data_IF_343627962753
#
_entry.id   IF_343627962753
#
_cell.length_a   1.000
_cell.length_b   1.000
_cell.length_c   1.000
_cell.angle_alpha   90.00
_cell.angle_beta   90.00
_cell.angle_gamma   90.00
#
_symmetry.space_group_name_H-M   'P 1'
#
loop_
_entity.id
_entity.type
_entity.pdbx_description
1 polymer ?
#
# COMPACT_ATOMS: atom_id res chain seq x y z
N UNK A 1 30.71 -2.72 -10.23
CA UNK A 1 29.77 -3.50 -9.02
C UNK A 1 28.66 -2.76 -9.45
N UNK A 2 27.56 -3.64 -9.21
CA UNK A 2 25.85 -3.52 -9.86
C UNK A 2 25.72 -3.33 -8.03
N UNK A 3 24.56 -2.47 -7.54
CA UNK A 3 24.23 -2.22 -6.54
C UNK A 3 22.58 -2.73 -6.80
N UNK A 4 22.33 -3.29 -6.15
CA UNK A 4 21.11 -3.66 -5.71
C UNK A 4 20.20 -2.53 -5.18
N UNK A 5 19.05 -2.15 -5.87
CA UNK A 5 18.38 -1.81 -4.82
C UNK A 5 17.89 -2.46 -3.54
N UNK A 6 17.35 -1.89 -2.56
CA UNK A 6 16.07 -2.15 -1.79
C UNK A 6 15.78 -3.14 -1.70
N UNK A 7 15.01 -3.29 -2.60
CA UNK A 7 13.86 -4.28 -3.35
C UNK A 7 14.37 -5.33 -3.89
N UNK A 8 15.43 -5.47 -4.66
CA UNK A 8 16.42 -6.34 -5.18
C UNK A 8 16.91 -7.31 -4.07
N UNK A 9 16.94 -6.48 -2.78
CA UNK A 9 18.41 -6.77 -2.17
C UNK A 9 16.68 -7.63 -1.11
N UNK A 10 15.72 -7.07 -0.41
CA UNK A 10 14.62 -7.59 0.29
C UNK A 10 14.23 -8.86 -0.65
N UNK A 11 14.10 -8.75 -2.25
CA UNK A 11 14.31 -10.32 -2.50
C UNK A 11 14.80 -11.28 -2.46
N UNK A 12 16.20 -10.47 -2.65
CA UNK A 12 16.96 -11.71 -1.86
C UNK A 12 17.50 -12.36 -1.04
N UNK A 13 16.99 -11.91 -0.04
CA UNK A 13 16.65 -12.06 1.52
C UNK A 13 15.20 -12.81 1.84
N UNK A 14 14.56 -12.62 0.88
CA UNK A 14 13.31 -13.25 1.06
C UNK A 14 13.88 -14.85 0.76
N UNK A 15 14.25 -14.95 -0.42
CA UNK A 15 14.70 -16.24 -1.14
C UNK A 15 15.82 -16.78 -0.52
N UNK A 16 16.62 -16.17 0.69
CA UNK A 16 17.17 -16.77 1.20
C UNK A 16 16.97 -17.35 2.72
N UNK A 17 16.02 -16.45 3.25
CA UNK A 17 15.24 -17.00 4.45
C UNK A 17 14.41 -18.09 4.22
N UNK A 18 13.89 -17.75 2.86
CA UNK A 18 13.01 -19.28 2.10
C UNK A 18 13.82 -20.61 2.03
N UNK A 19 15.10 -20.39 1.25
CA UNK A 19 15.95 -21.78 0.77
C UNK A 19 16.53 -22.18 2.46
N UNK A 20 16.69 -21.60 3.55
CA UNK A 20 17.57 -21.98 4.18
C UNK A 20 16.36 -22.73 5.62
N UNK A 21 15.31 -22.22 5.16
CA UNK A 21 14.47 -22.98 6.73
C UNK A 21 14.11 -22.77 8.04
N UNK A 22 14.96 -21.45 8.06
CA UNK A 22 15.54 -21.10 9.74
C UNK A 22 14.84 -19.89 9.60
N UNK A 23 13.42 -19.95 9.41
CA UNK A 23 12.82 -18.75 10.16
C UNK A 23 12.97 -18.18 11.26
N UNK A 24 13.48 -19.04 11.72
CA UNK A 24 13.84 -19.00 13.67
C UNK A 24 15.06 -18.10 14.27
N UNK A 25 16.17 -17.67 12.73
CA UNK A 25 17.15 -16.80 12.74
C UNK A 25 17.40 -15.58 12.39
N UNK A 26 16.29 -15.29 11.55
CA UNK A 26 16.53 -13.61 11.04
C UNK A 26 15.86 -12.27 11.96
N UNK A 27 17.47 -12.37 12.69
CA UNK A 27 17.77 -10.93 13.43
C UNK A 27 18.60 -10.29 11.96
N UNK A 28 17.97 -9.82 11.02
CA UNK A 28 18.27 -9.08 9.80
C UNK A 28 18.62 -7.11 9.96
N UNK A 29 19.32 -7.06 10.23
CA UNK A 29 20.35 -5.25 10.18
C UNK A 29 20.70 -5.43 8.34
N UNK A 30 20.17 -4.59 7.70
CA UNK A 30 20.70 -5.04 6.34
C UNK A 30 21.34 -3.74 6.38
N UNK A 31 22.82 -3.91 6.64
CA UNK A 31 23.80 -2.71 6.25
C UNK A 31 24.23 -2.96 4.95
N UNK A 32 24.05 -2.36 3.86
CA UNK A 32 24.57 -2.33 2.94
C UNK A 32 26.25 -2.17 2.93
N UNK A 33 27.02 -3.05 2.74
CA UNK A 33 28.43 -3.32 2.61
C UNK A 33 28.86 -1.52 2.74
N UNK A 34 30.19 -1.59 3.32
CA UNK A 34 31.02 -1.49 4.13
C UNK A 34 31.26 -1.20 5.55
N UNK A 35 30.97 -1.76 7.14
CA UNK A 35 31.61 -1.39 7.93
C UNK A 35 33.00 -1.71 7.75
N UNK A 36 34.05 -0.59 7.55
CA UNK A 36 35.21 -0.17 8.20
C UNK A 36 34.92 1.18 8.68
N UNK A 37 35.13 1.27 10.07
CA UNK A 37 35.18 2.30 11.48
C UNK A 37 35.45 3.52 11.04
N UNK A 38 35.48 4.01 9.69
CA UNK A 38 35.39 5.36 9.26
C UNK A 38 35.09 5.60 7.77
N UNK A 39 33.95 5.65 7.94
CA UNK A 39 33.59 6.70 6.75
C UNK A 39 32.25 6.91 6.86
N UNK A 40 31.63 8.60 6.58
CA UNK A 40 30.65 9.42 6.06
C UNK A 40 29.22 8.94 6.30
N UNK A 41 28.21 9.99 6.30
CA UNK A 41 26.37 9.70 7.29
C UNK A 41 25.72 9.35 5.67
N UNK A 42 26.49 9.32 4.09
CA UNK A 42 24.87 9.33 3.05
C UNK A 42 25.05 8.49 2.36
N UNK A 43 25.36 7.12 3.12
CA UNK A 43 24.82 6.14 2.00
C UNK A 43 24.05 4.89 2.51
N UNK A 44 23.03 5.23 3.41
CA UNK A 44 22.69 4.50 3.86
C UNK A 44 21.53 4.24 3.78
N UNK A 45 20.62 3.13 2.94
CA UNK A 45 19.46 3.17 2.93
C UNK A 45 19.02 2.26 3.90
N UNK A 46 18.92 2.34 4.94
CA UNK A 46 18.85 0.79 6.05
C UNK A 46 17.11 0.55 6.64
N UNK A 47 16.83 -0.34 5.20
CA UNK A 47 15.24 -0.98 5.64
C UNK A 47 15.62 -1.65 6.85
N UNK A 48 14.29 -2.09 7.58
CA UNK A 48 14.51 -2.84 8.30
C UNK A 48 12.92 -3.39 8.53
N UNK A 49 13.21 -4.49 9.02
CA UNK A 49 11.99 -5.79 8.73
C UNK A 49 11.65 -5.88 10.60
N UNK A 50 10.51 -5.41 10.86
CA UNK A 50 10.58 -6.00 12.57
C UNK A 50 9.54 -7.47 12.56
N UNK A 51 10.04 -7.44 13.64
CA UNK A 51 8.56 -8.72 14.60
C UNK A 51 9.73 -8.62 15.57
N UNK A 52 8.50 -10.17 16.18
CA UNK A 52 8.64 -9.88 17.60
C UNK A 52 9.85 -10.24 18.42
N UNK A 53 10.65 -11.12 17.21
CA UNK A 53 12.16 -11.51 17.86
C UNK A 53 13.00 -10.57 17.82
N UNK A 54 13.18 -9.48 17.02
CA UNK A 54 14.22 -8.19 16.50
C UNK A 54 13.36 -7.45 17.13
N UNK A 55 12.66 -6.88 17.31
CA UNK A 55 11.99 -5.61 17.86
C UNK A 55 12.45 -5.53 19.41
N UNK A 56 13.06 -6.60 19.96
CA UNK A 56 13.21 -5.97 21.78
C UNK A 56 14.81 -5.53 21.16
N UNK A 57 15.63 -6.31 20.47
CA UNK A 57 16.97 -6.23 20.18
C UNK A 57 17.00 -4.88 19.01
N UNK A 58 16.20 -4.48 18.34
CA UNK A 58 16.08 -3.33 17.68
C UNK A 58 15.86 -1.84 19.14
N UNK A 59 14.97 -2.54 19.83
CA UNK A 59 14.47 -1.22 20.79
C UNK A 59 15.62 -0.94 21.89
N UNK A 60 16.48 -2.12 22.21
CA UNK A 60 17.55 -1.93 23.17
C UNK A 60 18.71 -1.47 22.10
N UNK A 61 18.65 -1.69 21.17
CA UNK A 61 20.04 -1.03 20.21
C UNK A 61 20.12 0.91 19.97
N UNK A 62 17.98 0.75 20.05
CA UNK A 62 17.94 2.08 19.76
C UNK A 62 18.23 3.16 21.02
N UNK A 63 17.64 2.32 22.53
CA UNK A 63 17.89 3.00 23.75
C UNK A 63 19.55 3.05 23.78
N UNK A 64 20.24 2.38 23.58
CA UNK A 64 21.68 2.12 23.88
C UNK A 64 22.64 3.52 23.00
N UNK A 65 22.06 3.35 21.86
CA UNK A 65 22.81 4.30 20.61
C UNK A 65 21.51 5.54 20.40
N UNK A 66 21.28 6.13 20.84
CA UNK A 66 19.95 6.63 20.29
C UNK A 66 20.25 7.87 18.95
N UNK A 67 22.11 8.29 18.73
CA UNK A 67 21.89 8.59 17.73
C UNK A 67 21.94 7.70 16.03
N UNK A 68 21.34 6.46 16.35
CA UNK A 68 21.24 5.43 15.13
C UNK A 68 20.00 5.62 14.79
N UNK A 69 18.86 6.71 15.25
CA UNK A 69 17.24 6.80 15.17
C UNK A 69 17.90 7.49 13.65
N UNK A 70 18.76 8.46 13.87
CA UNK A 70 18.91 8.95 12.45
C UNK A 70 19.20 8.62 10.87
N UNK A 71 19.23 6.99 11.73
CA UNK A 71 19.81 6.18 10.05
C UNK A 71 18.58 5.88 9.80
N UNK A 72 17.08 5.18 10.30
CA UNK A 72 16.05 4.54 10.07
C UNK A 72 15.53 5.83 9.47
N UNK A 73 15.36 4.84 8.30
CA UNK A 73 14.41 6.00 7.28
C UNK A 73 13.39 5.19 6.73
N UNK A 74 13.09 3.82 6.76
CA UNK A 74 12.27 2.41 6.45
C UNK A 74 11.91 1.75 7.29
N UNK A 75 10.66 1.50 7.99
CA UNK A 75 10.49 0.35 8.53
C UNK A 75 9.19 -0.30 7.81
N UNK A 76 9.46 -1.62 7.85
CA UNK A 76 8.29 -2.62 7.58
C UNK A 76 7.55 -3.59 8.69
N UNK A 77 6.58 -3.50 8.59
CA UNK A 77 6.22 -4.26 9.69
C UNK A 77 5.24 -4.81 9.14
N UNK A 78 4.71 -6.32 9.81
CA UNK A 78 3.60 -7.15 9.39
C UNK A 78 2.84 -8.13 10.70
N UNK A 79 1.90 -8.05 10.91
CA UNK A 79 1.21 -8.35 12.05
C UNK A 79 0.28 -9.59 11.73
N UNK A 80 0.42 -10.50 12.03
CA UNK A 80 -0.87 -11.58 12.27
C UNK A 80 -1.96 -11.96 13.17
N UNK A 81 -2.68 -12.83 12.93
CA UNK A 81 -3.30 -13.28 13.81
C UNK A 81 -3.22 -14.28 15.02
N UNK A 82 -3.49 -13.65 15.88
CA UNK A 82 -2.91 -14.48 17.38
C UNK A 82 -3.29 -16.27 17.07
N UNK A 83 -2.88 -16.75 16.14
CA UNK A 83 -3.39 -18.18 16.73
C UNK A 83 -1.85 -18.87 17.12
N UNK A 84 -2.11 -19.22 18.28
CA UNK A 84 -1.41 -19.92 19.32
C UNK A 84 -1.87 -21.46 19.04
N UNK A 85 -0.76 -22.14 18.15
CA UNK A 85 -0.30 -23.39 18.05
C UNK A 85 -0.65 -23.88 16.35
N UNK A 86 -0.53 -22.93 15.45
CA UNK A 86 -0.49 -23.79 13.97
C UNK A 86 0.75 -22.86 13.71
N UNK A 87 1.97 -24.16 12.90
CA UNK A 87 2.83 -23.62 11.78
C UNK A 87 2.34 -22.70 10.75
N UNK A 88 2.64 -21.71 10.81
CA UNK A 88 3.62 -20.23 9.88
C UNK A 88 2.87 -19.97 8.77
N UNK A 89 1.03 -20.54 8.09
CA UNK A 89 0.50 -20.99 6.86
C UNK A 89 -0.82 -20.89 6.94
N UNK A 90 -1.26 -20.25 7.51
CA UNK A 90 -2.77 -19.99 7.79
C UNK A 90 -3.26 -18.52 8.31
N UNK A 91 -2.52 -17.77 8.18
CA UNK A 91 -2.33 -16.46 8.10
C UNK A 91 -3.81 -15.73 7.58
N UNK A 92 -4.98 -15.46 8.34
CA UNK A 92 -6.13 -14.80 7.15
C UNK A 92 -5.99 -13.54 7.85
N UNK A 93 -4.90 -12.93 8.10
CA UNK A 93 -5.04 -11.35 8.03
C UNK A 93 -4.36 -10.48 7.26
N UNK A 94 -4.15 -11.12 5.80
CA UNK A 94 -3.49 -10.78 4.95
C UNK A 94 -4.19 -12.08 3.52
N UNK A 95 -4.61 -11.56 2.03
CA UNK A 95 -5.75 -12.75 1.74
C UNK A 95 -4.83 -13.99 1.20
N UNK A 96 -5.53 -15.14 1.75
CA UNK A 96 -5.47 -16.62 1.42
C UNK A 96 -4.65 -16.67 0.37
N UNK A 97 -4.68 -15.60 -1.05
CA UNK A 97 -4.22 -15.75 -2.41
C UNK A 97 -2.79 -14.71 -2.03
N UNK A 98 -2.04 -14.78 -1.70
CA UNK A 98 -0.53 -14.20 -1.12
C UNK A 98 0.30 -15.86 -1.14
N UNK A 99 0.42 -16.20 -2.21
CA UNK A 99 1.08 -17.52 -2.23
C UNK A 99 2.02 -17.49 -0.97
N UNK A 100 2.27 -18.49 0.26
CA UNK A 100 3.39 -18.54 0.89
C UNK A 100 4.98 -18.78 0.76
N UNK A 101 5.28 -18.97 -0.28
CA UNK A 101 6.39 -18.92 -0.61
C UNK A 101 7.24 -17.77 -0.72
N UNK A 102 6.64 -16.72 -0.74
CA UNK A 102 7.39 -15.71 -0.71
C UNK A 102 7.23 -14.48 0.05
N UNK A 103 6.90 -14.74 0.90
CA UNK A 103 6.87 -14.49 2.68
C UNK A 103 7.65 -14.81 3.24
N UNK A 104 7.99 -14.22 4.11
CA UNK A 104 8.80 -13.92 5.69
C UNK A 104 7.79 -14.02 6.21
N UNK A 105 7.01 -14.67 7.22
CA UNK A 105 5.72 -14.88 8.21
C UNK A 105 6.87 -14.21 9.62
N UNK A 106 7.18 -12.76 9.47
CA UNK A 106 8.03 -12.49 10.72
C UNK A 106 7.12 -11.87 11.32
N UNK A 107 6.62 -12.29 12.53
CA UNK A 107 4.98 -11.73 13.39
C UNK A 107 5.76 -10.79 14.54
N UNK A 108 4.36 -9.81 14.58
CA UNK A 108 4.80 -9.30 15.99
C UNK A 108 3.29 -9.18 16.59
N UNK A 109 3.39 -9.83 17.27
CA UNK A 109 2.10 -10.63 18.33
C UNK A 109 1.63 -9.24 19.27
N UNK A 110 0.20 -9.37 19.57
CA UNK A 110 -0.35 -8.43 20.07
C UNK A 110 0.30 -7.69 21.72
N UNK A 111 1.45 -8.66 22.17
CA UNK A 111 1.66 -8.23 23.36
C UNK A 111 2.79 -7.41 23.02
N UNK A 112 3.26 -7.64 22.12
CA UNK A 112 4.76 -6.63 21.52
C UNK A 112 3.98 -5.26 21.18
N UNK A 113 2.76 -4.77 20.63
CA UNK A 113 2.42 -4.16 20.23
C UNK A 113 2.97 -3.03 21.55
N UNK A 114 2.75 -2.24 22.45
CA UNK A 114 3.60 -1.38 23.05
C UNK A 114 5.00 -1.21 22.81
N UNK A 115 5.94 -2.08 22.89
CA UNK A 115 7.21 -2.10 22.41
C UNK A 115 7.50 -1.66 20.96
N UNK A 116 6.60 -1.87 20.07
CA UNK A 116 6.50 -1.36 18.42
C UNK A 116 6.30 -0.11 18.75
N UNK A 117 5.04 0.32 19.03
CA UNK A 117 4.81 1.96 19.53
C UNK A 117 6.07 2.46 19.65
N UNK A 118 6.44 1.87 21.08
CA UNK A 118 7.89 2.71 21.24
C UNK A 118 9.02 2.79 20.28
N UNK A 119 9.33 1.77 19.68
CA UNK A 119 9.95 1.36 18.70
C UNK A 119 9.99 2.75 17.32
N UNK A 120 8.54 2.85 16.87
CA UNK A 120 8.54 3.92 15.73
C UNK A 120 8.68 5.05 16.85
N UNK A 121 8.20 5.74 17.93
CA UNK A 121 8.18 7.01 18.30
C UNK A 121 9.42 7.23 18.42
N UNK A 122 10.96 6.40 18.58
CA UNK A 122 11.86 6.57 18.86
C UNK A 122 12.84 7.25 17.00
N UNK A 123 11.74 6.60 16.45
CA UNK A 123 12.12 6.72 14.81
C UNK A 123 11.59 7.79 13.88
N UNK A 124 10.23 7.72 14.36
CA UNK A 124 9.37 8.54 13.80
C UNK A 124 9.67 9.74 12.95
N UNK A 125 10.21 10.86 13.58
CA UNK A 125 10.91 12.12 13.25
C UNK A 125 12.21 11.79 12.13
N UNK A 126 12.84 10.48 11.62
CA UNK A 126 13.53 10.44 10.53
C UNK A 126 12.92 9.56 9.42
N UNK A 127 11.77 8.71 10.09
CA UNK A 127 10.98 7.84 8.66
C UNK A 127 10.83 8.47 7.97
N UNK A 128 10.84 8.15 6.62
CA UNK A 128 10.63 8.91 5.19
C UNK A 128 9.59 7.78 4.16
N UNK A 129 9.72 6.34 5.15
CA UNK A 129 8.85 5.37 4.30
C UNK A 129 8.14 4.45 5.32
N UNK A 130 7.17 3.93 5.52
CA UNK A 130 6.18 3.31 6.49
C UNK A 130 5.43 2.14 5.97
N UNK A 131 5.81 1.14 6.11
CA UNK A 131 5.15 0.16 5.44
C UNK A 131 3.97 -0.96 7.18
N UNK A 132 3.01 -0.52 6.67
CA UNK A 132 2.15 -1.76 8.45
C UNK A 132 1.31 -2.85 7.18
N UNK A 133 1.60 -3.33 7.19
CA UNK A 133 0.73 -4.73 6.91
C UNK A 133 0.44 -5.57 8.32
N UNK A 134 -1.05 -5.20 8.78
CA UNK A 134 -1.42 -5.79 10.24
C UNK A 134 -2.73 -6.05 9.80
N UNK A 135 -3.46 -6.98 9.70
CA UNK A 135 -4.90 -7.83 9.93
C UNK A 135 -5.57 -6.64 11.18
N UNK A 136 -7.05 -6.90 11.29
CA UNK A 136 -7.90 -6.10 11.86
C UNK A 136 -7.53 -6.81 13.26
N UNK A 137 -7.88 -5.28 14.04
CA UNK A 137 -7.96 -5.13 15.47
C UNK A 137 -7.04 -4.98 16.45
N UNK A 138 -5.75 -3.72 15.61
CA UNK A 138 -4.94 -3.28 16.95
C UNK A 138 -5.57 -2.07 16.90
N UNK A 139 -6.49 -1.64 18.19
CA UNK A 139 -6.87 -0.34 18.80
C UNK A 139 -5.68 -0.02 19.51
N UNK A 140 -4.68 -0.53 20.44
CA UNK A 140 -3.37 0.25 20.84
C UNK A 140 -2.65 0.64 19.72
N UNK A 141 -2.75 -0.25 18.61
CA UNK A 141 -1.09 1.01 17.77
C UNK A 141 -1.80 1.65 16.91
N UNK A 142 -3.01 1.79 16.53
CA UNK A 142 -3.76 2.90 16.18
C UNK A 142 -4.08 3.97 16.64
N UNK A 143 -4.27 3.74 18.11
CA UNK A 143 -3.95 4.76 18.90
C UNK A 143 -2.63 5.71 19.09
N UNK A 144 -1.60 4.54 19.37
CA UNK A 144 -0.18 4.98 19.08
C UNK A 144 0.26 5.69 17.85
N UNK A 145 -0.66 5.10 16.84
CA UNK A 145 0.00 5.74 15.27
C UNK A 145 -0.62 7.35 15.01
N UNK A 146 -1.76 7.18 15.50
CA UNK A 146 -2.65 8.70 15.59
C UNK A 146 -1.71 9.59 16.74
N UNK A 147 -1.32 9.47 17.42
CA UNK A 147 -0.60 10.30 18.52
C UNK A 147 0.54 10.81 17.86
N UNK A 148 0.98 9.75 16.86
CA UNK A 148 2.60 9.97 16.79
C UNK A 148 2.65 10.93 15.24
N UNK A 149 3.68 11.92 15.66
CA UNK A 149 4.49 12.37 14.34
C UNK A 149 5.28 11.95 13.44
N UNK A 150 5.10 12.25 12.24
CA UNK A 150 6.06 11.65 10.67
C UNK A 150 6.37 12.86 10.15
N UNK A 151 6.80 13.78 11.00
CA UNK A 151 7.07 15.03 10.12
C UNK A 151 7.85 14.94 8.41
N UNK A 152 8.84 13.32 8.53
CA UNK A 152 9.53 13.57 7.31
C UNK A 152 8.84 12.38 6.26
N UNK A 153 7.96 11.79 6.78
CA UNK A 153 7.21 10.18 5.98
C UNK A 153 6.98 11.21 4.95
N UNK A 154 7.67 10.38 3.54
CA UNK A 154 6.84 10.25 2.00
C UNK A 154 6.39 9.14 1.73
N UNK A 155 6.44 8.41 2.03
CA UNK A 155 5.41 7.09 1.73
C UNK A 155 5.05 6.14 3.14
N UNK A 156 3.57 6.21 2.57
CA UNK A 156 3.00 4.86 3.72
C UNK A 156 2.26 4.23 2.91
N UNK A 157 2.16 2.70 3.74
CA UNK A 157 1.65 1.69 3.17
C UNK A 157 0.92 1.33 4.18
N UNK A 158 -0.37 1.66 4.27
CA UNK A 158 -1.16 0.75 5.66
C UNK A 158 -2.61 0.04 5.68
N UNK A 159 -2.77 -0.35 6.39
CA UNK A 159 -4.35 -1.03 6.40
C UNK A 159 -5.44 0.27 7.28
N UNK A 160 -6.46 0.39 6.49
CA UNK A 160 -7.21 1.52 6.35
C UNK A 160 -7.90 1.43 8.04
N UNK A 161 -8.26 0.43 8.48
CA UNK A 161 -9.21 0.06 9.75
C UNK A 161 -7.53 0.89 11.19
N UNK A 162 -6.59 0.86 10.72
CA UNK A 162 -5.27 1.60 11.04
C UNK A 162 -5.42 3.05 11.96
N UNK A 163 -5.92 3.80 10.39
CA UNK A 163 -5.96 5.14 10.61
C UNK A 163 -7.54 5.84 10.64
N UNK A 164 -8.41 5.12 9.86
CA UNK A 164 -9.52 5.99 10.12
C UNK A 164 -10.70 5.64 11.35
N UNK A 165 -11.13 6.48 11.98
CA UNK A 165 -12.00 7.25 13.16
C UNK A 165 -13.30 7.18 12.59
N UNK A 166 -14.07 6.11 13.03
CA UNK A 166 -15.19 5.98 12.89
C UNK A 166 -16.22 7.21 13.49
N UNK A 167 -16.21 8.44 14.01
CA UNK A 167 -16.34 8.92 15.40
C UNK A 167 -16.61 10.51 14.65
N UNK A 168 -16.00 10.85 13.52
CA UNK A 168 -15.72 11.98 13.35
C UNK A 168 -16.06 13.13 12.03
N UNK A 169 -16.18 11.67 10.96
CA UNK A 169 -16.64 11.94 9.80
C UNK A 169 -15.44 12.49 8.62
N UNK A 170 -14.25 12.64 9.67
CA UNK A 170 -12.80 12.80 9.02
C UNK A 170 -12.17 11.62 8.72
N UNK A 171 -11.97 10.97 7.60
CA UNK A 171 -11.53 9.67 6.85
C UNK A 171 -9.96 9.90 7.52
N UNK A 172 -9.40 10.64 8.23
CA UNK A 172 -7.85 9.99 8.58
C UNK A 172 -7.49 10.97 9.67
N UNK A 173 -7.20 10.14 10.70
CA UNK A 173 -6.53 10.82 12.12
C UNK A 173 -4.90 10.68 11.82
N UNK A 174 -4.31 11.98 11.96
CA UNK A 174 -2.99 11.81 12.56
C UNK A 174 -1.91 11.68 10.61
N UNK A 175 -2.77 11.47 9.97
CA UNK A 175 -1.96 11.20 8.41
C UNK A 175 -2.23 12.60 8.18
N UNK A 176 -2.94 13.39 8.29
CA UNK A 176 -3.14 15.03 7.65
C UNK A 176 -2.14 15.70 8.54
N UNK A 177 -0.89 14.87 9.97
CA UNK A 177 0.10 15.86 9.97
C UNK A 177 1.49 15.56 9.50
N UNK A 178 1.08 14.35 8.60
CA UNK A 178 2.66 13.75 7.72
C UNK A 178 2.70 14.66 6.34
N UNK A 179 3.02 16.50 6.76
CA UNK A 179 3.39 17.12 5.84
C UNK A 179 4.02 16.93 4.76
N UNK A 180 5.02 16.18 4.49
CA UNK A 180 5.53 15.44 3.35
C UNK A 180 4.88 14.15 2.63
N UNK A 181 3.97 13.78 2.84
CA UNK A 181 3.23 12.18 2.52
C UNK A 181 2.97 12.57 0.90
N UNK A 182 4.08 12.03 0.12
CA UNK A 182 3.05 12.24 -1.24
C UNK A 182 2.61 10.90 -1.77
N UNK A 183 3.29 9.74 -1.27
CA UNK A 183 2.21 8.27 -1.91
C UNK A 183 1.71 7.57 -0.63
N UNK A 184 0.41 7.06 -0.82
CA UNK A 184 -0.52 6.30 0.26
C UNK A 184 -0.87 5.14 -0.78
N UNK A 185 -0.58 4.04 0.24
CA UNK A 185 -1.09 2.76 0.00
C UNK A 185 -2.28 2.24 0.63
N UNK A 186 -3.40 1.91 0.76
CA UNK A 186 -4.49 2.05 1.55
C UNK A 186 -4.89 0.27 1.15
N UNK A 187 -4.90 -0.35 2.26
CA UNK A 187 -5.76 -1.73 2.22
C UNK A 187 -7.19 -1.91 2.77
N UNK A 188 -7.88 -2.13 2.03
CA UNK A 188 -9.63 -2.35 2.56
C UNK A 188 -9.53 -3.77 2.85
N UNK A 189 -10.01 -4.58 4.13
CA UNK A 189 -10.23 -6.11 3.94
C UNK A 189 -11.72 -5.93 4.68
N UNK A 190 -12.66 -6.79 3.93
CA UNK A 190 -14.00 -7.37 4.59
C UNK A 190 -13.71 -8.57 6.00
N UNK A 191 -12.89 -9.05 6.20
CA UNK A 191 -12.62 -9.62 7.37
C UNK A 191 -12.92 -8.72 8.60
N UNK A 192 -12.71 -6.99 8.48
CA UNK A 192 -12.51 -6.42 9.78
C UNK A 192 -13.49 -4.96 9.67
N UNK A 193 -14.86 -5.49 9.55
CA UNK A 193 -15.89 -4.40 9.48
C UNK A 193 -15.87 -3.48 8.74
N UNK A 194 -14.71 -3.21 7.68
CA UNK A 194 -14.59 -2.24 6.87
C UNK A 194 -15.75 -1.84 5.73
N UNK A 195 -16.57 -2.53 5.81
CA UNK A 195 -17.55 -1.77 4.50
C UNK A 195 -17.93 -0.36 5.41
N UNK A 196 -18.05 -0.02 6.25
CA UNK A 196 -18.31 0.96 7.51
C UNK A 196 -17.53 2.42 6.65
N UNK A 197 -16.46 1.67 6.31
CA UNK A 197 -15.60 3.02 5.72
C UNK A 197 -15.26 3.46 4.37
N UNK A 198 -15.72 2.24 3.76
CA UNK A 198 -15.90 2.36 2.53
C UNK A 198 -16.14 3.89 1.99
N UNK A 199 -17.52 3.94 2.58
CA UNK A 199 -18.08 4.96 2.21
C UNK A 199 -17.34 6.40 2.03
N UNK A 200 -16.21 6.61 3.51
CA UNK A 200 -15.29 7.65 3.23
C UNK A 200 -14.43 8.23 2.87
N UNK A 201 -14.19 8.26 1.45
CA UNK A 201 -13.03 7.69 0.45
C UNK A 201 -12.54 9.39 -0.09
N UNK A 202 -12.45 10.31 1.11
CA UNK A 202 -12.34 11.92 0.74
C UNK A 202 -11.05 11.90 1.09
N UNK A 203 -9.91 12.50 0.43
CA UNK A 203 -8.56 12.40 0.60
C UNK A 203 -8.05 14.04 -0.08
N UNK A 204 -8.89 15.42 -0.42
CA UNK A 204 -9.25 16.25 -0.36
C UNK A 204 -7.98 17.24 0.72
N UNK A 205 -8.06 16.62 1.49
CA UNK A 205 -7.52 17.37 3.17
C UNK A 205 -5.69 17.24 2.52
N UNK A 206 -5.32 16.46 1.80
CA UNK A 206 -4.28 15.56 1.60
C UNK A 206 -3.12 16.59 0.37
N UNK A 207 -2.81 17.87 0.19
CA UNK A 207 -2.64 18.44 -0.36
C UNK A 207 -1.46 18.45 -1.11
N UNK A 208 -0.86 17.28 -0.46
CA UNK A 208 0.82 17.31 -1.30
C UNK A 208 0.63 15.99 -1.64
N UNK A 209 -0.26 15.16 -1.73
CA UNK A 209 -0.59 13.54 -2.30
C UNK A 209 -0.34 13.69 -3.87
N UNK A 210 0.37 12.66 -4.60
CA UNK A 210 1.07 12.67 -5.47
C UNK A 210 -0.05 11.69 -6.33
N UNK A 211 0.14 10.11 -5.29
CA UNK A 211 0.32 8.75 -5.89
C UNK A 211 -0.78 8.39 -4.66
N UNK A 212 -1.74 7.69 -5.07
CA UNK A 212 -2.95 6.95 -4.25
C UNK A 212 -2.94 5.44 -4.44
N UNK A 213 -2.87 4.61 -4.16
CA UNK A 213 -3.12 3.54 -3.99
C UNK A 213 -4.25 2.53 -3.45
N UNK A 214 -5.43 1.91 -3.95
CA UNK A 214 -6.40 1.40 -2.97
C UNK A 214 -6.34 0.20 -3.35
N UNK A 215 -6.55 -0.99 -1.99
CA UNK A 215 -6.63 -2.05 -2.54
C UNK A 215 -7.58 -2.47 -1.82
N UNK A 216 -8.65 -3.10 -2.46
CA UNK A 216 -9.84 -4.11 -1.89
C UNK A 216 -10.10 -5.72 -1.88
N UNK A 217 -9.58 -6.15 -0.62
CA UNK A 217 -9.15 -7.15 -0.36
C UNK A 217 -10.81 -7.77 0.04
N UNK A 218 -10.88 -8.86 -0.36
CA UNK A 218 -12.59 -9.50 -0.01
C UNK A 218 -13.79 -8.49 0.31
N UNK A 219 -13.44 -7.72 -0.32
CA UNK A 219 -14.43 -6.82 -0.28
C UNK A 219 -15.60 -6.87 -1.05
N UNK A 220 -17.43 -6.85 -0.55
CA UNK A 220 -18.02 -7.14 -1.98
C UNK A 220 -17.84 -6.05 -2.90
N UNK A 221 -17.96 -6.40 -4.20
CA UNK A 221 -17.94 -5.70 -5.32
C UNK A 221 -19.12 -4.69 -5.57
N UNK A 222 -19.71 -5.33 -5.28
CA UNK A 222 -21.53 -4.31 -5.30
C UNK A 222 -20.74 -2.92 -4.52
N UNK A 223 -20.21 -3.50 -3.28
CA UNK A 223 -20.13 -2.30 -1.93
C UNK A 223 -18.88 -1.38 -3.13
N UNK A 224 -17.39 -2.26 -3.22
CA UNK A 224 -16.89 -1.14 -3.66
C UNK A 224 -17.24 -0.64 -5.26
N UNK A 225 -18.29 -0.81 -5.82
CA UNK A 225 -18.45 0.08 -6.96
C UNK A 225 -19.26 1.11 -6.87
N UNK A 226 -20.02 0.79 -5.65
CA UNK A 226 -21.30 1.94 -5.01
C UNK A 226 -20.40 3.19 -4.49
N UNK A 227 -18.97 2.27 -3.62
CA UNK A 227 -18.38 3.16 -3.05
C UNK A 227 -17.07 4.76 -3.61
N UNK A 228 -17.13 3.81 -5.12
CA UNK A 228 -15.60 4.47 -6.18
C UNK A 228 -16.53 5.96 -6.38
N UNK A 229 -17.96 6.08 -6.29
CA UNK A 229 -18.32 7.45 -6.47
C UNK A 229 -18.12 8.79 -5.64
N UNK A 230 -17.39 8.08 -4.34
CA UNK A 230 -17.24 8.96 -3.69
C UNK A 230 -15.99 9.08 -3.25
N UNK A 231 -15.04 8.64 -4.15
CA UNK A 231 -13.60 8.68 -4.16
C UNK A 231 -13.14 10.14 -4.83
N UNK A 232 -12.97 11.00 -4.01
CA UNK A 232 -11.91 12.54 -3.77
C UNK A 232 -10.67 12.84 -3.56
N UNK A 233 -10.10 13.20 -4.61
CA UNK A 233 -8.51 13.32 -4.16
C UNK A 233 -8.18 14.88 -4.56
N UNK A 234 -7.42 15.31 -3.96
CA UNK A 234 -6.65 16.61 -4.53
C UNK A 234 -5.85 16.98 -5.68
N UNK A 235 -6.23 18.30 -5.99
CA UNK A 235 -5.39 18.39 -7.48
C UNK A 235 -3.88 17.70 -7.73
N UNK A 236 -3.09 17.97 -6.67
CA UNK A 236 -1.58 17.60 -6.65
C UNK A 236 -1.77 16.12 -7.18
N UNK A 237 -2.85 15.29 -6.95
CA UNK A 237 -2.57 13.24 -7.35
C UNK A 237 -2.42 13.50 -8.67
N UNK A 238 -1.25 12.89 -8.94
CA UNK A 238 -1.14 12.16 -10.57
C UNK A 238 -1.61 10.94 -11.00
N UNK A 239 -1.52 10.30 -9.96
CA UNK A 239 -2.45 9.04 -10.15
C UNK A 239 -3.11 8.34 -9.09
N UNK A 240 -4.26 7.72 -9.45
CA UNK A 240 -4.86 6.74 -8.54
C UNK A 240 -5.03 5.64 -8.86
N UNK A 241 -4.61 4.49 -8.03
CA UNK A 241 -4.31 2.89 -8.37
C UNK A 241 -5.44 2.12 -7.87
N UNK A 242 -6.05 1.80 -8.20
CA UNK A 242 -7.51 0.54 -7.94
C UNK A 242 -7.31 -0.61 -8.42
N UNK A 243 -7.42 -1.71 -7.11
CA UNK A 243 -6.82 -2.93 -7.19
C UNK A 243 -8.42 -3.54 -6.38
N UNK A 244 -8.71 -4.91 -6.88
CA UNK A 244 -9.64 -5.58 -5.91
C UNK A 244 -9.06 -7.07 -6.06
N UNK A 245 -8.80 -7.80 -5.13
CA UNK A 245 -8.43 -9.37 -4.86
C UNK A 245 -6.98 -9.84 -5.88
N UNK A 246 -6.27 -8.97 -5.06
CA UNK A 246 -4.59 -9.24 -5.98
C UNK A 246 -5.21 -8.67 -7.67
N UNK A 247 -5.76 -7.98 -7.85
CA UNK A 247 -6.07 -7.61 -9.80
C UNK A 247 -6.77 -9.00 -10.23
N UNK A 248 -7.13 -9.76 -9.19
CA UNK A 248 -8.49 -10.94 -9.89
C UNK A 248 -9.47 -10.54 -10.38
N UNK A 249 -10.02 -9.17 -9.65
CA UNK A 249 -11.16 -8.33 -9.82
C UNK A 249 -11.00 -6.93 -10.43
N UNK A 250 -12.17 -6.33 -11.45
CA UNK A 250 -11.93 -5.00 -11.38
C UNK A 250 -12.93 -4.19 -10.14
N UNK A 251 -12.45 -3.14 -9.92
CA UNK A 251 -13.66 -2.44 -9.44
C UNK A 251 -14.86 -1.57 -9.36
N UNK A 252 -14.75 -1.93 -10.37
CA UNK A 252 -16.11 -2.09 -11.31
C UNK A 252 -16.70 -3.29 -12.04
N UNK A 253 -17.79 -3.41 -12.11
CA UNK A 253 -18.71 -4.68 -12.54
C UNK A 253 -17.71 -4.58 -14.38
N UNK A 254 -17.68 -5.64 -14.98
CA UNK A 254 -17.79 -5.09 -16.35
C UNK A 254 -18.76 -4.67 -17.03
N UNK A 255 -19.93 -5.39 -16.97
CA UNK A 255 -20.99 -4.92 -17.66
C UNK A 255 -21.32 -3.39 -16.89
N UNK A 256 -21.20 -3.11 -15.71
CA UNK A 256 -21.56 -1.71 -15.61
C UNK A 256 -20.07 -0.42 -16.12
N UNK A 257 -19.19 -1.11 -16.77
CA UNK A 257 -18.79 -0.24 -17.46
C UNK A 257 -18.63 1.02 -17.95
N UNK A 258 -20.34 0.81 -19.00
CA UNK A 258 -20.49 1.57 -19.38
C UNK A 258 -20.82 2.75 -19.05
N UNK A 259 -21.34 2.38 -17.90
CA UNK A 259 -22.65 3.65 -17.03
C UNK A 259 -21.46 4.48 -16.28
N UNK A 260 -19.68 4.32 -16.65
CA UNK A 260 -18.94 5.36 -15.73
C UNK A 260 -17.92 5.91 -16.80
N UNK A 261 -17.90 7.23 -16.20
CA UNK A 261 -16.58 7.89 -16.52
C UNK A 261 -15.50 7.99 -15.58
N UNK A 262 -14.44 7.15 -16.44
CA UNK A 262 -13.42 7.53 -15.49
C UNK A 262 -12.27 8.29 -15.53
N UNK A 263 -11.85 8.84 -14.72
CA UNK A 263 -10.66 10.17 -14.79
C UNK A 263 -9.48 9.21 -15.50
N UNK A 264 -8.57 10.05 -16.27
CA UNK A 264 -7.24 9.45 -17.10
C UNK A 264 -6.14 9.10 -15.88
N UNK A 265 -6.65 10.03 -14.82
CA UNK A 265 -5.54 9.72 -14.02
C UNK A 265 -5.75 8.07 -13.28
N UNK A 266 -6.88 7.77 -13.08
CA UNK A 266 -7.32 6.42 -12.58
C UNK A 266 -7.10 5.25 -13.37
N UNK A 267 -6.06 3.97 -12.56
CA UNK A 267 -5.76 2.92 -13.10
C UNK A 267 -6.03 1.92 -12.45
N UNK A 268 -6.42 0.60 -12.93
CA UNK A 268 -6.95 -0.65 -12.34
C UNK A 268 -5.84 -1.55 -12.58
N UNK A 269 -5.42 -2.40 -11.66
CA UNK A 269 -4.80 -3.42 -11.90
C UNK A 269 -5.55 -4.76 -12.05
N UNK A 270 -5.11 -5.37 -13.34
CA UNK A 270 -5.55 -6.70 -13.28
C UNK A 270 -4.65 -7.51 -14.14
N UNK A 271 -4.71 -8.95 -13.56
CA UNK A 271 -3.55 -10.07 -13.51
C UNK A 271 -3.55 -10.20 -14.77
N UNK A 272 -2.49 -10.62 -15.84
CA UNK A 272 -2.51 -10.90 -16.68
C UNK A 272 -3.79 -11.99 -17.46
N UNK A 273 -3.91 -13.26 -16.78
CA UNK A 273 -4.61 -14.37 -16.66
C UNK A 273 -5.70 -14.26 -16.92
N UNK A 274 -6.32 -12.66 -15.94
CA UNK A 274 -7.50 -12.73 -16.15
C UNK A 274 -8.21 -11.44 -17.21
N UNK A 275 -7.45 -10.99 -17.85
CA UNK A 275 -7.59 -10.03 -18.65
C UNK A 275 -7.01 -11.09 -20.20
N UNK A 276 -6.84 -11.93 -20.15
CA UNK A 276 -6.82 -13.33 -21.38
C UNK A 276 -8.34 -13.94 -21.31
N UNK A 277 -8.61 -14.64 -20.06
CA UNK A 277 -10.09 -15.22 -20.65
C UNK A 277 -10.99 -14.56 -20.35
N UNK A 278 -11.05 -12.80 -20.19
CA UNK A 278 -12.04 -11.77 -20.60
C UNK A 278 -11.38 -11.72 -22.06
N UNK A 279 -10.54 -11.51 -22.83
CA UNK A 279 -10.20 -11.16 -24.13
C UNK A 279 -10.80 -12.57 -24.98
N UNK A 280 -10.84 -13.82 -24.12
CA UNK A 280 -11.57 -15.07 -24.86
C UNK A 280 -12.63 -15.16 -25.13
N UNK A 281 -13.73 -14.92 -24.03
CA UNK A 281 -14.93 -14.62 -23.58
C UNK A 281 -15.57 -13.60 -24.64
N UNK A 282 -14.86 -12.37 -24.59
CA UNK A 282 -15.65 -10.92 -24.98
C UNK A 282 -15.28 -10.68 -26.59
N UNK A 283 -13.71 -10.87 -26.77
CA UNK A 283 -13.59 -10.40 -27.88
C UNK A 283 -13.12 -9.30 -28.06
N UNK A 284 -13.15 -7.97 -29.38
CA UNK A 284 -12.99 -6.54 -29.42
C UNK A 284 -14.31 -6.00 -29.31
N UNK A 285 -15.04 -6.09 -27.97
CA UNK A 285 -16.02 -5.59 -27.29
C UNK A 285 -15.75 -4.06 -27.12
N UNK A 286 -16.40 -2.73 -27.27
CA UNK A 286 -16.23 -1.05 -26.62
C UNK A 286 -15.43 -1.67 -25.07
N UNK A 287 -16.53 -2.21 -24.77
CA UNK A 287 -16.03 -2.33 -23.02
C UNK A 287 -14.93 -3.14 -23.02
N UNK A 288 -14.21 -4.25 -23.57
CA UNK A 288 -12.94 -4.64 -23.80
C UNK A 288 -11.56 -3.64 -24.00
N UNK A 289 -12.32 -2.67 -24.97
CA UNK A 289 -11.18 -1.38 -25.41
C UNK A 289 -11.02 -0.08 -24.15
N UNK A 290 -12.32 -0.35 -23.18
CA UNK A 290 -12.46 0.19 -21.80
C UNK A 290 -11.25 -0.06 -21.30
N UNK A 291 -11.28 -1.33 -20.83
CA UNK A 291 -10.34 -2.26 -20.05
C UNK A 291 -9.08 -2.18 -20.54
N UNK A 292 -8.42 -2.56 -21.42
CA UNK A 292 -6.91 -2.27 -22.53
C UNK A 292 -6.84 -1.08 -21.73
N UNK A 293 -7.56 0.19 -22.41
CA UNK A 293 -6.78 1.75 -22.15
C UNK A 293 -6.98 2.15 -20.32
N UNK A 294 -7.32 1.27 -19.49
CA UNK A 294 -7.81 1.58 -18.02
C UNK A 294 -6.62 0.92 -17.15
N UNK A 295 -6.61 -0.64 -17.70
CA UNK A 295 -5.86 -1.21 -16.64
C UNK A 295 -4.46 -1.42 -17.12
N UNK A 296 -3.64 -1.52 -15.73
CA UNK A 296 -2.67 -1.72 -15.62
C UNK A 296 -2.07 -3.16 -15.63
N UNK A 297 -1.91 -4.13 -16.78
CA UNK A 297 -1.83 -5.54 -16.72
C UNK A 297 -0.99 -6.06 -16.40
N UNK A 298 -0.61 -7.20 -15.48
CA UNK A 298 0.87 -7.25 -14.78
C UNK A 298 0.58 -8.49 -14.34
N UNK A 299 2.01 -9.45 -14.25
CA UNK A 299 1.43 -10.58 -13.77
C UNK A 299 1.94 -10.55 -12.37
N UNK A 300 0.75 -11.84 -11.62
CA UNK A 300 0.42 -11.58 -10.29
C UNK A 300 1.99 -10.91 -9.46
N UNK A 301 2.78 -11.66 -9.30
CA UNK A 301 4.08 -11.09 -9.05
C UNK A 301 4.55 -9.63 -9.25
N UNK A 302 4.60 -9.00 -10.35
CA UNK A 302 4.88 -7.72 -10.37
C UNK A 302 3.56 -6.78 -10.03
N UNK A 303 2.85 -7.09 -9.80
CA UNK A 303 1.52 -6.00 -9.10
C UNK A 303 2.19 -5.72 -7.64
N UNK A 304 3.14 -6.27 -7.24
CA UNK A 304 3.43 -6.16 -5.58
C UNK A 304 4.96 -5.69 -5.49
N UNK A 305 5.47 -4.81 -6.78
CA UNK A 305 6.66 -4.28 -6.72
C UNK A 305 6.78 -2.74 -6.42
N UNK A 306 7.75 -2.22 -5.95
CA UNK A 306 7.21 -0.56 -5.81
C UNK A 306 7.32 0.59 -7.27
N UNK A 307 8.09 -0.25 -8.32
CA UNK A 307 8.11 0.01 -9.70
C UNK A 307 6.55 0.37 -10.30
N UNK A 308 5.50 -0.25 -9.30
CA UNK A 308 4.07 -0.52 -9.66
C UNK A 308 3.80 1.47 -10.12
N UNK A 309 4.54 1.72 -9.18
CA UNK A 309 4.42 3.37 -9.53
C UNK A 309 4.53 4.13 -10.39
N UNK A 310 5.91 3.91 -11.16
CA UNK A 310 6.41 4.00 -12.31
C UNK A 310 5.27 3.67 -13.25
N UNK A 311 5.19 2.02 -13.07
CA UNK A 311 3.99 1.29 -14.50
C UNK A 311 2.41 2.08 -14.41
N UNK A 312 1.97 2.56 -12.72
CA UNK A 312 0.98 3.10 -12.96
C UNK A 312 0.82 4.95 -13.62
N UNK A 313 2.18 5.57 -13.92
CA UNK A 313 2.44 6.99 -13.74
C UNK A 313 2.32 6.74 -15.58
N UNK A 314 2.89 6.08 -16.12
CA UNK A 314 3.42 5.54 -17.54
C UNK A 314 1.97 5.49 -17.88
N UNK A 315 1.25 4.43 -17.46
CA UNK A 315 0.03 4.34 -17.89
C UNK A 315 -1.06 5.40 -17.58
N UNK A 316 -1.17 6.16 -16.70
CA UNK A 316 -1.69 7.74 -16.91
C UNK A 316 -1.56 8.24 -17.89
N UNK A 317 -0.33 8.30 -18.34
CA UNK A 317 0.75 8.98 -19.37
C UNK A 317 -0.03 9.16 -20.51
N UNK A 318 0.01 7.34 -21.16
CA UNK A 318 -0.37 6.95 -21.81
C UNK A 318 -1.80 7.46 -22.35
N UNK A 319 -2.47 7.04 -21.11
CA UNK A 319 -4.26 8.00 -21.20
C UNK A 319 -4.85 9.54 -21.51
N UNK A 320 -3.40 10.23 -20.87
CA UNK A 320 -4.05 11.55 -20.83
C UNK A 320 -2.81 11.82 -22.14
N UNK A 321 -2.54 11.10 -22.88
CA UNK A 321 -2.01 11.44 -24.70
C UNK A 321 -3.09 11.51 -25.27
N UNK A 322 -3.96 10.40 -24.89
CA UNK A 322 -4.88 9.95 -26.14
C UNK A 322 -6.35 10.88 -25.43
N UNK A 323 -6.66 11.33 -24.13
CA UNK A 323 -7.62 12.09 -23.39
C UNK A 323 -7.45 13.79 -24.25
N UNK A 324 -6.28 14.03 -24.24
CA UNK A 324 -6.00 15.41 -25.21
C UNK A 324 -6.60 15.45 -26.37
N UNK A 325 -6.97 14.16 -27.80
CA UNK A 325 -7.38 14.55 -28.34
C UNK A 325 -8.83 14.04 -28.85
N UNK A 326 -9.20 14.53 -27.44
CA UNK A 326 -10.63 14.51 -27.63
C UNK A 326 -10.98 16.24 -27.00
N UNK A 327 -11.96 16.90 -28.08
CA UNK A 327 -12.43 17.87 -27.66
C UNK A 327 -12.33 18.79 -25.80
N UNK A 328 -12.44 19.69 -25.63
CA UNK A 328 -12.81 20.18 -24.68
C UNK A 328 -14.39 20.67 -23.76
N UNK A 329 -14.80 20.47 -24.89
CA UNK A 329 -16.14 21.11 -24.90
C UNK A 329 -17.00 19.90 -24.42
N UNK A 330 -16.33 18.57 -23.82
CA UNK A 330 -17.48 17.42 -23.27
C UNK A 330 -16.55 16.98 -22.13
N UNK A 331 -15.70 17.64 -21.99
CA UNK A 331 -14.66 17.27 -20.81
C UNK A 331 -14.72 18.15 -19.70
N UNK A 332 -14.99 19.53 -19.80
CA UNK A 332 -14.13 20.37 -18.73
C UNK A 332 -15.54 20.18 -17.77
N UNK A 333 -17.15 20.13 -17.96
CA UNK A 333 -18.17 19.95 -16.93
C UNK A 333 -18.25 19.06 -16.19
N UNK A 334 -17.52 17.70 -15.97
CA UNK A 334 -18.17 16.59 -15.26
C UNK A 334 -16.52 16.51 -13.98
N UNK A 335 -15.45 17.45 -14.01
CA UNK A 335 -14.38 16.87 -13.66
C UNK A 335 -14.21 17.96 -12.34
N UNK A 336 -15.01 18.74 -11.71
CA UNK A 336 -15.00 19.96 -10.57
C UNK A 336 -15.13 19.05 -9.33
N UNK A 337 -14.27 19.63 -8.11
CA UNK A 337 -14.69 18.97 -6.73
C UNK A 337 -13.87 17.86 -6.30
N UNK A 338 -12.82 17.33 -7.63
CA UNK A 338 -11.77 16.72 -6.88
C UNK A 338 -12.37 15.03 -7.30
N UNK A 339 -13.65 14.63 -7.55
CA UNK A 339 -13.95 13.28 -7.72
C UNK A 339 -13.15 12.78 -9.26
N UNK A 340 -12.59 11.60 -8.90
CA UNK A 340 -12.28 10.50 -10.29
C UNK A 340 -13.00 9.59 -10.77
N UNK A 341 -14.13 8.98 -10.35
CA UNK A 341 -15.25 7.89 -11.30
C UNK A 341 -16.80 8.89 -10.67
N UNK A 342 -16.84 8.95 -12.19
CA UNK A 342 -18.59 9.54 -12.29
C UNK A 342 -19.35 8.70 -12.83
N UNK A 343 -20.32 8.20 -12.09
CA UNK A 343 -21.57 7.81 -12.63
C UNK A 343 -22.59 8.55 -13.67
N UNK A 344 -22.74 7.52 -14.56
CA UNK A 344 -23.47 8.64 -15.54
C UNK A 344 -25.42 8.21 -15.30
N UNK A 345 -25.59 9.56 -15.21
CA UNK A 345 -27.07 9.35 -14.85
C UNK A 345 -28.16 8.74 -16.02
#
# INVERSE_FOLDING_TARGET
MAQLDGDSLLQCLETYLNRSGNQQASGLLILTKSVGARLYPTFYRNVFLLSSRNLYPFLATLTKYPERCRFVNTIWIRMGRDNSNAPALKDSTYPRNYPSRHFLPVYISRRDIQSLSKALSMVSGTLTRLTIAAGPHYPTLRGSLAAMDFPNLVELEVAVDLILLRSSGHAFEGIDRCLKLCKLRLVYSSEDGTTEVLPYQDFTQLKRLTHLYISYWSESRIDVEHSLVNLRVPDSVKVVVLEQDAGLHLPIRFDSLGHYTIHPRVVFVMEKGILEQFNRVLGHTPRMRTVHGSCLVLDRATIREDYMWEKAEQKVHERWTLFNRIPPSILLRKWTDGRVIYKLQ
#
